data_IF_556350229641
#
_entry.id   IF_556350229641
#
_cell.length_a   1.000
_cell.length_b   1.000
_cell.length_c   1.000
_cell.angle_alpha   90.00
_cell.angle_beta   90.00
_cell.angle_gamma   90.00
#
_symmetry.space_group_name_H-M   'P 1'
#
loop_
_entity.id
_entity.type
_entity.pdbx_description
1 polymer ?
#
# COMPACT_ATOMS: atom_id res chain seq x y z
N UNK A 1 24.40 23.49 -45.53
CA UNK A 1 22.95 23.95 -45.44
C UNK A 1 22.21 22.78 -45.96
N UNK A 2 21.35 21.83 -45.17
CA UNK A 2 20.63 21.77 -43.82
C UNK A 2 20.59 20.55 -43.32
N UNK A 3 21.22 20.62 -41.86
CA UNK A 3 20.88 18.83 -41.50
C UNK A 3 19.04 18.59 -40.89
N UNK A 4 19.05 17.42 -41.77
CA UNK A 4 17.51 17.05 -41.11
C UNK A 4 17.60 16.28 -39.85
N UNK A 5 16.64 17.27 -39.10
CA UNK A 5 17.13 16.38 -37.14
C UNK A 5 15.82 14.86 -37.68
N UNK A 6 16.94 13.74 -37.55
CA UNK A 6 16.65 12.27 -36.61
C UNK A 6 15.52 12.46 -35.56
N UNK A 7 14.42 11.57 -36.06
CA UNK A 7 12.96 11.64 -34.85
C UNK A 7 13.94 10.33 -34.38
N UNK A 8 14.26 10.53 -32.83
CA UNK A 8 14.84 9.69 -32.28
C UNK A 8 13.44 9.34 -31.65
N UNK A 9 12.69 8.14 -32.10
CA UNK A 9 11.67 7.54 -31.27
C UNK A 9 12.10 7.45 -29.44
N UNK A 10 11.04 7.98 -29.33
CA UNK A 10 11.22 8.06 -27.53
C UNK A 10 11.01 6.23 -26.94
N UNK A 11 12.04 5.84 -26.21
CA UNK A 11 11.50 4.56 -25.21
C UNK A 11 10.98 4.61 -23.80
N UNK A 12 9.25 5.17 -24.30
CA UNK A 12 8.30 5.19 -23.26
C UNK A 12 7.82 4.24 -22.64
N UNK A 13 7.90 2.69 -23.35
CA UNK A 13 7.78 1.18 -22.95
C UNK A 13 8.15 1.01 -21.31
N UNK A 14 9.38 0.83 -21.46
CA UNK A 14 10.41 0.21 -20.39
C UNK A 14 9.62 0.68 -18.98
N UNK A 15 9.08 2.11 -18.78
CA UNK A 15 9.05 2.06 -16.82
C UNK A 15 7.84 2.08 -16.91
N UNK A 16 6.33 1.38 -17.61
CA UNK A 16 5.26 1.21 -17.36
C UNK A 16 4.82 0.24 -16.66
N UNK A 17 5.84 -0.88 -16.56
CA UNK A 17 5.99 -2.22 -16.63
C UNK A 17 5.76 -2.54 -14.97
N UNK A 18 7.06 -2.00 -14.76
CA UNK A 18 7.13 -1.96 -12.97
C UNK A 18 6.17 -1.84 -12.31
N UNK A 19 6.11 -0.47 -12.51
CA UNK A 19 5.10 0.66 -11.75
C UNK A 19 3.40 -0.37 -11.86
N UNK A 20 3.15 -1.24 -13.10
CA UNK A 20 1.85 -1.83 -12.73
C UNK A 20 2.01 -2.91 -12.05
N UNK A 21 3.28 -3.91 -12.44
CA UNK A 21 3.27 -4.93 -11.30
C UNK A 21 3.02 -4.58 -9.71
N UNK A 22 3.72 -3.28 -8.90
CA UNK A 22 3.50 -2.65 -7.60
C UNK A 22 1.99 -2.09 -8.03
N UNK A 23 1.65 -1.37 -8.76
CA UNK A 23 0.08 -1.32 -8.45
C UNK A 23 -1.12 -2.85 -8.16
N UNK A 24 -0.62 -3.72 -8.81
CA UNK A 24 -1.60 -5.24 -8.51
C UNK A 24 -0.94 -5.80 -7.16
N UNK A 25 0.23 -5.43 -6.72
CA UNK A 25 0.78 -6.04 -5.90
C UNK A 25 0.06 -5.33 -4.26
N UNK A 26 0.33 -4.30 -4.77
CA UNK A 26 -0.53 -3.15 -3.46
C UNK A 26 -1.95 -3.42 -3.01
N UNK A 27 -2.65 -3.85 -4.60
CA UNK A 27 -3.81 -3.98 -4.61
C UNK A 27 -4.35 -5.08 -3.69
N UNK A 28 -3.75 -6.20 -4.44
CA UNK A 28 -3.92 -7.76 -3.61
C UNK A 28 -3.46 -7.85 -1.92
N UNK A 29 -2.73 -6.44 -2.09
CA UNK A 29 -2.25 -6.40 -0.28
C UNK A 29 -3.59 -6.15 0.49
N UNK A 30 -4.23 -4.75 -0.22
CA UNK A 30 -5.07 -4.22 0.19
C UNK A 30 -6.18 -4.64 0.33
N UNK A 31 -6.38 -5.61 -0.89
CA UNK A 31 -7.58 -6.97 -0.85
C UNK A 31 -7.73 -7.85 0.49
N UNK A 32 -6.09 -8.59 0.37
CA UNK A 32 -5.95 -9.25 1.77
C UNK A 32 -6.84 -8.94 3.30
N UNK A 33 -5.79 -7.54 3.49
CA UNK A 33 -6.03 -6.70 4.72
C UNK A 33 -7.53 -6.71 5.31
N UNK A 34 -8.05 -6.03 4.36
CA UNK A 34 -9.96 -6.13 3.85
C UNK A 34 -10.42 -6.81 3.83
N UNK A 35 -10.27 -8.29 3.32
CA UNK A 35 -11.18 -9.45 3.30
C UNK A 35 -10.79 -10.17 4.97
N UNK A 36 -9.24 -9.84 5.80
CA UNK A 36 -9.12 -10.66 6.71
C UNK A 36 -10.03 -9.06 7.75
N UNK A 37 -10.27 -8.47 7.96
CA UNK A 37 -10.75 -7.27 8.74
C UNK A 37 -12.59 -7.46 8.29
N UNK A 38 -13.20 -7.46 7.40
CA UNK A 38 -14.10 -8.01 7.00
C UNK A 38 -14.70 -9.45 7.48
N UNK A 39 -14.22 -10.38 7.24
CA UNK A 39 -14.03 -11.54 7.78
C UNK A 39 -14.08 -11.95 9.26
N UNK A 40 -14.15 -10.65 10.33
CA UNK A 40 -13.63 -11.40 11.34
C UNK A 40 -12.99 -12.19 12.61
N UNK A 41 -11.76 -12.07 11.73
CA UNK A 41 -10.91 -13.23 12.24
C UNK A 41 -9.74 -12.45 12.89
N UNK A 42 -10.01 -11.23 13.32
CA UNK A 42 -9.16 -10.10 14.47
C UNK A 42 -10.18 -9.97 14.97
N UNK A 43 -10.30 -10.90 16.24
CA UNK A 43 -10.48 -10.25 17.57
C UNK A 43 -9.23 -10.13 18.44
N UNK A 44 -10.09 -8.79 18.94
CA UNK A 44 -9.18 -8.19 20.25
C UNK A 44 -8.28 -8.70 20.91
N UNK A 45 -9.28 -9.77 21.66
CA UNK A 45 -9.24 -11.08 23.12
C UNK A 45 -7.43 -11.80 21.96
N UNK A 46 -7.56 -12.06 20.90
CA UNK A 46 -6.12 -12.71 20.53
C UNK A 46 -4.91 -11.94 21.01
N UNK A 47 -3.77 -12.89 21.15
CA UNK A 47 -2.71 -12.35 21.65
C UNK A 47 -1.65 -11.60 20.36
N UNK A 48 -1.16 -10.69 20.59
CA UNK A 48 -0.70 -9.24 19.68
C UNK A 48 0.42 -9.99 18.79
N UNK A 49 0.42 -11.05 18.97
CA UNK A 49 1.62 -12.01 18.03
C UNK A 49 0.91 -13.11 17.48
N UNK A 50 -0.39 -13.09 17.10
CA UNK A 50 -0.79 -14.48 17.11
C UNK A 50 -0.69 -14.31 15.47
N UNK A 51 -0.61 -15.70 14.92
CA UNK A 51 -0.18 -15.83 13.29
C UNK A 51 -1.21 -15.05 12.65
N UNK A 52 -1.93 -14.69 12.29
CA UNK A 52 -3.21 -14.07 11.41
C UNK A 52 -2.99 -12.59 12.22
N UNK A 53 -2.42 -11.97 13.21
CA UNK A 53 -2.28 -10.40 13.46
C UNK A 53 -0.93 -10.16 12.78
N UNK A 54 -0.63 -10.95 12.73
CA UNK A 54 1.07 -10.35 11.79
C UNK A 54 1.19 -10.51 10.56
N UNK A 55 -0.02 -11.47 10.33
CA UNK A 55 -0.05 -11.75 8.71
C UNK A 55 -1.25 -10.17 8.56
N UNK A 56 -1.67 -9.93 9.32
CA UNK A 56 -2.80 -8.65 9.09
C UNK A 56 -1.71 -7.25 8.91
N UNK A 57 -1.07 -7.26 9.65
CA UNK A 57 -0.36 -6.18 10.29
C UNK A 57 0.89 -6.06 8.58
N UNK A 58 1.61 -7.21 8.77
CA UNK A 58 2.22 -7.27 7.49
C UNK A 58 2.17 -6.93 6.29
N UNK A 59 0.60 -7.21 5.79
CA UNK A 59 -0.01 -6.66 4.93
C UNK A 59 -0.38 -5.06 4.34
N UNK A 60 -0.77 -5.06 5.84
CA UNK A 60 -1.32 -3.71 6.18
C UNK A 60 0.04 -2.73 5.64
N UNK A 61 1.29 -3.10 6.27
CA UNK A 61 2.51 -2.36 5.60
C UNK A 61 3.07 -2.48 4.33
N UNK A 62 2.79 -3.47 4.01
CA UNK A 62 3.34 -3.97 2.65
C UNK A 62 2.73 -3.40 1.78
N UNK A 63 1.27 -2.90 1.74
CA UNK A 63 -0.25 -2.53 1.11
C UNK A 63 0.16 -1.14 1.36
N UNK A 64 0.38 -0.75 2.47
CA UNK A 64 0.87 1.25 2.85
C UNK A 64 2.19 1.19 1.76
N UNK A 65 3.38 0.74 2.11
CA UNK A 65 4.89 0.83 1.45
C UNK A 65 4.60 0.86 0.09
N UNK A 66 4.01 -0.13 -0.62
CA UNK A 66 3.99 0.04 -1.86
C UNK A 66 2.81 0.66 -2.56
N UNK A 67 2.01 1.62 -1.58
CA UNK A 67 1.11 2.52 -2.10
C UNK A 67 2.22 3.55 -2.06
N UNK A 68 2.87 4.52 -0.69
CA UNK A 68 3.25 5.49 -0.95
C UNK A 68 4.72 6.09 -0.86
N UNK A 69 5.65 4.58 -0.77
CA UNK A 69 7.05 5.00 -1.40
C UNK A 69 7.30 5.31 -2.88
N UNK A 70 6.38 4.46 -4.21
CA UNK A 70 6.77 4.79 -5.19
C UNK A 70 6.30 6.80 -5.34
N UNK A 71 5.15 6.49 -4.44
CA UNK A 71 4.16 8.68 -4.57
C UNK A 71 5.36 9.28 -3.96
N UNK A 72 6.09 9.12 -2.88
CA UNK A 72 7.24 9.79 -2.56
C UNK A 72 8.18 9.84 -3.42
N UNK A 73 8.86 8.76 -4.06
CA UNK A 73 9.76 9.09 -5.09
C UNK A 73 9.12 9.48 -6.19
N UNK A 74 7.88 9.94 -6.43
CA UNK A 74 7.21 10.87 -7.71
C UNK A 74 7.54 11.97 -6.84
N UNK A 75 6.83 12.35 -5.64
CA UNK A 75 6.70 13.94 -5.90
C UNK A 75 7.88 14.44 -4.61
N UNK A 76 8.90 13.74 -4.49
CA UNK A 76 9.70 13.83 -3.76
C UNK A 76 10.05 14.61 -2.23
N UNK A 77 8.64 14.45 -1.54
CA UNK A 77 8.28 15.30 -0.50
C UNK A 77 8.64 14.18 0.24
N UNK A 78 10.11 13.93 1.46
CA UNK A 78 10.43 13.32 2.31
C UNK A 78 9.73 13.24 3.41
N UNK A 79 8.97 12.10 4.12
CA UNK A 79 8.12 11.98 5.23
C UNK A 79 6.50 11.42 5.09
N UNK A 80 5.69 11.79 3.57
CA UNK A 80 4.95 11.71 3.23
C UNK A 80 4.47 10.01 3.29
N UNK A 81 5.56 9.19 2.80
CA UNK A 81 5.15 7.83 2.83
C UNK A 81 5.05 7.37 4.11
N UNK A 82 5.74 8.08 5.39
CA UNK A 82 6.22 7.33 6.83
C UNK A 82 4.66 7.83 7.29
N UNK A 83 4.00 9.09 6.68
CA UNK A 83 2.86 9.88 7.79
C UNK A 83 1.91 8.99 6.83
N UNK A 84 1.65 8.71 5.71
CA UNK A 84 0.75 7.86 4.93
C UNK A 84 0.52 6.31 5.63
N UNK A 85 1.89 5.51 5.64
CA UNK A 85 1.83 4.21 6.30
C UNK A 85 1.22 4.73 7.96
N UNK A 86 1.92 5.59 8.55
CA UNK A 86 1.04 5.63 10.06
C UNK A 86 -0.47 5.89 9.75
N UNK A 87 -0.84 6.79 9.42
CA UNK A 87 -2.43 7.29 9.09
C UNK A 87 -3.15 6.05 8.67
N UNK A 88 -2.78 5.00 7.65
CA UNK A 88 -3.50 4.17 7.28
C UNK A 88 -3.54 2.49 8.00
N UNK A 89 -2.19 2.53 8.81
CA UNK A 89 -2.04 1.73 9.86
C UNK A 89 -3.00 1.68 10.93
N UNK A 90 -3.08 2.90 11.40
CA UNK A 90 -3.67 3.73 12.74
C UNK A 90 -5.19 3.96 12.43
N UNK A 91 -5.98 4.19 11.17
CA UNK A 91 -7.13 4.22 10.68
C UNK A 91 -7.25 2.25 10.19
N UNK A 92 -7.01 1.02 10.10
CA UNK A 92 -7.46 0.13 10.07
C UNK A 92 -7.56 -0.57 11.11
N UNK A 93 -6.53 -0.02 12.71
CA UNK A 93 -5.97 -0.81 13.43
C UNK A 93 -7.66 -0.48 14.63
N UNK A 94 -7.95 0.74 14.21
CA UNK A 94 -9.30 1.56 14.87
C UNK A 94 -10.06 0.30 14.40
N UNK A 95 -10.54 0.27 13.19
CA UNK A 95 -11.58 -0.40 12.60
C UNK A 95 -11.84 -1.86 13.04
N UNK A 96 -10.22 -2.29 13.50
CA UNK A 96 -10.21 -4.17 13.45
C UNK A 96 -10.24 -3.56 15.02
N UNK A 97 -10.02 -3.02 16.27
CA UNK A 97 -9.87 -3.72 17.56
C UNK A 97 -10.65 -2.51 18.57
N UNK A 98 -11.09 -0.99 17.69
CA UNK A 98 -11.83 -0.54 18.32
C UNK A 98 -13.40 -1.14 18.39
N UNK A 99 -13.87 -1.53 19.42
CA UNK A 99 -15.68 -1.74 19.29
C UNK A 99 -16.52 -0.97 18.97
N UNK A 100 -17.14 -1.34 17.86
CA UNK A 100 -18.56 -0.42 17.51
C UNK A 100 -19.05 0.44 18.68
N UNK A 101 -19.07 2.14 19.00
CA UNK A 101 -20.19 2.11 19.81
C UNK A 101 -21.77 1.56 19.74
N UNK A 102 -21.58 0.66 20.85
CA UNK A 102 -22.54 0.02 21.64
C UNK A 102 -23.58 0.82 21.55
N UNK A 103 -25.06 0.71 20.24
CA UNK A 103 -26.44 1.07 20.19
C UNK A 103 -27.14 0.61 20.93
#
# INVERSE_FOLDING_TARGET
MTNTPSSAATPATALRRPGLLLAVAAGFCWAGALATLLAGQLDPAQPLFAPIRLIFYGLVLAASALTFVPFQRRLRLPGLALEGMAGSFLLLYVLAFVPPPNA
#
